data_IF_345176120759
#
_entry.id   IF_345176120759
#
_cell.length_a   1.000
_cell.length_b   1.000
_cell.length_c   1.000
_cell.angle_alpha   90.00
_cell.angle_beta   90.00
_cell.angle_gamma   90.00
#
_symmetry.space_group_name_H-M   'P 1'
#
loop_
_entity.id
_entity.type
_entity.pdbx_description
1 polymer ?
#
# COMPACT_ATOMS: atom_id res chain seq x y z
N UNK A 1 18.90 17.50 33.47
CA UNK A 1 18.15 18.54 32.50
C UNK A 1 17.37 18.09 31.10
N UNK A 2 16.13 18.08 30.64
CA UNK A 2 15.87 18.03 29.39
C UNK A 2 16.86 18.39 28.25
N UNK A 3 17.95 16.84 27.97
CA UNK A 3 18.67 17.04 26.61
C UNK A 3 17.77 17.77 25.42
N UNK A 4 16.78 17.16 25.04
CA UNK A 4 15.96 17.30 23.85
C UNK A 4 14.94 18.56 24.59
N UNK A 5 14.55 19.59 23.86
CA UNK A 5 13.17 20.23 23.57
C UNK A 5 11.78 19.62 22.87
N UNK A 6 10.98 19.23 23.38
CA UNK A 6 9.73 19.01 22.55
C UNK A 6 9.34 19.71 21.74
N UNK A 7 9.29 20.13 20.45
CA UNK A 7 8.61 21.21 19.26
C UNK A 7 10.29 21.82 19.21
N UNK A 8 11.21 21.25 19.39
CA UNK A 8 12.30 21.96 19.36
C UNK A 8 13.10 21.95 17.48
N UNK A 9 14.01 22.79 17.35
CA UNK A 9 14.60 22.14 15.69
C UNK A 9 16.39 21.32 16.03
N UNK A 10 16.51 20.36 15.39
CA UNK A 10 17.84 19.62 15.13
C UNK A 10 18.39 19.36 14.14
N UNK A 11 19.42 19.13 13.79
CA UNK A 11 19.96 18.62 12.80
C UNK A 11 19.32 16.73 12.86
N UNK A 12 18.95 16.35 11.93
CA UNK A 12 18.57 14.66 11.59
C UNK A 12 19.18 14.14 10.44
N UNK A 13 19.66 13.41 10.55
CA UNK A 13 19.85 12.63 9.11
C UNK A 13 18.71 11.80 8.84
N UNK A 14 17.85 12.02 8.02
CA UNK A 14 16.43 11.16 7.92
C UNK A 14 16.91 9.89 7.00
N UNK A 15 17.59 10.24 6.45
CA UNK A 15 17.20 9.32 5.11
C UNK A 15 19.07 8.88 4.77
N UNK A 16 19.25 7.73 5.01
CA UNK A 16 20.71 6.87 5.33
C UNK A 16 21.30 6.87 3.84
N UNK A 17 21.11 7.48 3.00
CA UNK A 17 21.93 7.43 1.47
C UNK A 17 21.00 6.74 0.48
N UNK A 18 19.98 5.48 0.99
CA UNK A 18 19.21 4.36 0.65
C UNK A 18 18.28 5.33 -0.56
N UNK A 19 17.52 6.12 0.37
CA UNK A 19 16.27 6.83 -0.68
C UNK A 19 16.86 8.04 -1.45
N UNK A 20 17.65 8.04 -2.01
CA UNK A 20 18.34 9.28 -2.91
C UNK A 20 17.92 9.36 -3.95
N UNK A 21 17.36 7.54 -4.62
CA UNK A 21 17.09 7.26 -6.23
C UNK A 21 15.32 7.96 -6.42
N UNK A 22 14.53 8.23 -5.34
CA UNK A 22 12.89 9.12 -5.52
C UNK A 22 13.39 10.44 -6.75
N UNK A 23 13.56 10.89 -7.41
CA UNK A 23 13.47 11.78 -8.32
C UNK A 23 12.79 12.85 -7.00
N UNK A 24 14.16 14.20 -6.70
CA UNK A 24 13.61 14.86 -6.17
C UNK A 24 13.74 14.94 -4.32
N UNK A 25 14.37 14.39 -3.97
CA UNK A 25 14.96 14.21 -2.55
C UNK A 25 15.79 15.06 -2.40
N UNK A 26 15.57 16.31 -1.78
CA UNK A 26 16.48 17.76 -1.21
C UNK A 26 17.30 17.24 -0.27
N UNK A 27 17.01 15.73 0.13
CA UNK A 27 17.33 15.51 1.54
C UNK A 27 18.38 14.40 1.75
N UNK A 28 19.75 15.11 1.17
CA UNK A 28 21.12 14.14 1.69
C UNK A 28 21.93 14.60 2.90
N UNK A 29 21.76 13.90 3.88
CA UNK A 29 22.56 14.03 4.63
C UNK A 29 21.83 14.48 5.73
N UNK A 30 22.49 15.46 7.23
CA UNK A 30 21.75 16.06 8.42
C UNK A 30 20.79 16.93 7.68
N UNK A 31 19.62 17.37 8.17
CA UNK A 31 18.93 18.61 7.43
C UNK A 31 17.68 18.87 9.03
N UNK A 32 17.84 20.19 8.55
CA UNK A 32 16.89 21.30 9.80
C UNK A 32 15.42 20.33 9.86
N UNK A 33 15.16 20.04 11.48
CA UNK A 33 14.33 18.95 11.70
C UNK A 33 13.45 19.50 13.10
N UNK A 34 12.24 19.60 12.91
CA UNK A 34 11.28 20.10 14.08
C UNK A 34 10.64 18.18 14.59
N UNK A 35 11.34 18.42 15.68
CA UNK A 35 10.79 17.20 16.55
C UNK A 35 9.88 17.60 17.55
N UNK A 36 8.15 16.47 17.60
CA UNK A 36 7.39 16.16 18.67
C UNK A 36 7.54 14.82 18.87
N UNK A 37 7.78 14.97 20.68
CA UNK A 37 7.83 13.87 21.21
C UNK A 37 6.61 13.40 21.15
N UNK A 38 6.63 11.51 21.05
CA UNK A 38 5.36 10.69 21.00
C UNK A 38 4.86 10.82 22.65
N UNK A 39 3.84 10.62 22.95
CA UNK A 39 3.44 10.35 24.53
C UNK A 39 3.74 9.45 24.97
N UNK A 40 3.32 8.09 24.58
CA UNK A 40 4.25 6.61 25.23
C UNK A 40 5.51 6.99 25.39
N UNK A 41 5.95 6.64 24.23
CA UNK A 41 7.72 6.42 24.01
C UNK A 41 8.37 7.63 24.36
N UNK A 42 9.10 7.87 25.10
CA UNK A 42 10.20 9.25 25.66
C UNK A 42 11.00 9.15 24.83
N UNK A 43 12.04 8.12 24.37
CA UNK A 43 12.90 7.80 22.97
C UNK A 43 12.62 7.92 21.77
N UNK A 44 11.12 7.68 21.09
CA UNK A 44 10.31 8.29 20.04
C UNK A 44 10.01 9.70 19.77
N UNK A 45 10.08 10.10 18.17
CA UNK A 45 9.97 11.26 18.53
C UNK A 45 9.20 11.29 16.70
N UNK A 46 8.13 12.17 16.23
CA UNK A 46 7.98 12.60 14.89
C UNK A 46 8.56 14.06 14.63
N UNK A 47 9.47 13.45 13.72
CA UNK A 47 10.47 13.93 12.44
C UNK A 47 9.92 14.89 11.30
N UNK A 48 9.80 15.86 11.37
CA UNK A 48 9.28 16.32 10.19
C UNK A 48 10.40 17.66 9.90
N UNK A 49 11.07 17.53 8.34
CA UNK A 49 12.11 17.85 8.07
C UNK A 49 11.56 19.21 7.71
N UNK A 50 12.28 20.35 7.42
CA UNK A 50 12.10 21.91 6.98
C UNK A 50 13.01 21.49 5.47
N UNK A 51 12.80 22.58 4.76
CA UNK A 51 13.35 22.89 3.57
C UNK A 51 13.12 24.83 3.11
N UNK A 52 14.16 24.61 2.56
CA UNK A 52 14.53 26.37 2.85
C UNK A 52 13.31 26.93 1.91
N UNK A 53 12.47 28.26 2.30
CA UNK A 53 11.52 28.89 1.50
C UNK A 53 11.98 29.23 0.25
N UNK A 54 11.44 29.07 -0.90
CA UNK A 54 11.24 29.88 -2.18
C UNK A 54 9.85 29.97 -2.55
N UNK A 55 9.46 30.76 -3.03
CA UNK A 55 8.14 30.91 -4.15
C UNK A 55 7.85 29.19 -4.95
N UNK A 56 8.51 29.15 -5.67
CA UNK A 56 8.03 28.25 -6.38
C UNK A 56 7.94 26.97 -5.21
N UNK A 57 9.04 26.62 -4.72
CA UNK A 57 8.40 25.29 -3.61
C UNK A 57 7.63 25.48 -2.46
N UNK A 58 7.34 27.15 -2.12
CA UNK A 58 6.15 26.78 -1.46
C UNK A 58 4.85 26.78 -2.10
N UNK A 59 4.52 26.85 -3.35
CA UNK A 59 3.11 27.00 -4.04
C UNK A 59 3.42 25.66 -4.54
N UNK A 60 4.56 24.69 -4.86
CA UNK A 60 4.42 23.36 -4.92
C UNK A 60 3.37 22.82 -3.54
N UNK A 61 4.02 22.75 -2.90
CA UNK A 61 3.70 22.51 -1.19
C UNK A 61 2.64 23.09 -0.93
N UNK A 62 1.93 23.94 -1.53
CA UNK A 62 0.50 24.29 -1.25
C UNK A 62 -0.49 23.49 -2.33
N UNK A 63 -0.20 23.52 -3.63
CA UNK A 63 -0.93 22.74 -4.46
C UNK A 63 -1.24 21.98 -3.79
N UNK A 64 0.09 20.81 -3.89
CA UNK A 64 0.09 19.06 -2.68
C UNK A 64 -0.91 19.27 -1.47
N UNK A 65 -1.27 20.56 -1.11
CA UNK A 65 -1.69 20.97 0.48
C UNK A 65 -0.63 20.13 1.84
N UNK A 66 0.66 20.20 1.93
CA UNK A 66 1.12 19.14 2.79
C UNK A 66 2.62 20.30 3.38
N UNK A 67 2.60 21.65 2.60
CA UNK A 67 3.72 22.62 3.75
C UNK A 67 2.94 23.57 4.61
N UNK A 68 3.51 23.55 5.30
CA UNK A 68 3.94 25.13 6.48
C UNK A 68 4.56 25.76 6.78
N UNK A 69 4.59 26.77 6.26
CA UNK A 69 5.58 28.01 5.99
C UNK A 69 6.18 28.71 7.61
N UNK A 70 6.84 28.60 8.22
CA UNK A 70 7.46 28.58 9.03
C UNK A 70 8.11 30.18 9.00
N UNK A 71 7.75 31.85 9.34
CA UNK A 71 8.56 33.10 9.18
C UNK A 71 9.72 33.21 9.97
N UNK A 72 9.83 32.31 11.00
CA UNK A 72 10.55 32.40 12.30
C UNK A 72 12.07 31.89 11.87
N UNK A 73 11.71 30.76 10.45
CA UNK A 73 13.40 30.30 10.10
C UNK A 73 13.27 30.62 8.73
N UNK A 74 12.59 30.78 8.12
CA UNK A 74 12.26 31.08 7.03
C UNK A 74 12.22 30.09 5.93
N UNK A 75 10.98 29.30 6.92
CA UNK A 75 11.43 27.38 5.78
C UNK A 75 10.14 26.94 6.09
N UNK A 76 9.73 25.92 5.12
CA UNK A 76 8.54 25.01 4.68
C UNK A 76 8.80 23.57 5.66
N UNK A 77 7.51 23.33 6.63
CA UNK A 77 7.68 22.42 7.19
C UNK A 77 6.92 21.25 6.27
N UNK A 78 7.74 19.82 5.94
CA UNK A 78 7.01 19.15 4.82
C UNK A 78 6.18 18.24 5.79
N UNK A 79 5.22 18.18 5.38
CA UNK A 79 4.46 17.58 6.47
C UNK A 79 4.20 15.97 5.95
N UNK A 80 4.35 15.49 4.63
CA UNK A 80 4.20 14.71 3.69
C UNK A 80 5.66 13.83 3.72
N UNK A 81 6.71 14.64 4.50
CA UNK A 81 8.11 13.59 4.91
C UNK A 81 8.38 13.45 5.93
N UNK A 82 7.31 13.26 7.39
CA UNK A 82 7.59 13.35 8.22
C UNK A 82 7.69 11.59 8.60
N UNK A 83 8.44 11.72 9.54
CA UNK A 83 9.07 10.19 10.07
C UNK A 83 9.10 9.94 11.34
N UNK A 84 8.73 8.69 11.93
CA UNK A 84 8.62 8.45 13.62
C UNK A 84 10.79 7.96 13.49
N UNK A 85 11.07 8.39 13.89
CA UNK A 85 12.52 8.42 14.39
C UNK A 85 12.95 8.06 15.91
N UNK A 86 14.16 7.68 16.21
CA UNK A 86 14.83 7.34 17.47
C UNK A 86 15.38 8.58 18.19
N UNK A 87 15.60 8.59 19.50
CA UNK A 87 16.74 9.32 20.32
C UNK A 87 18.08 9.60 19.38
N UNK A 88 18.40 8.39 18.96
CA UNK A 88 19.75 8.29 18.71
C UNK A 88 20.33 8.98 17.68
N UNK A 89 19.37 9.08 16.62
CA UNK A 89 19.49 10.36 15.50
C UNK A 89 19.60 11.28 15.54
N UNK A 90 18.83 11.84 16.29
CA UNK A 90 18.68 13.20 16.72
C UNK A 90 19.89 13.83 16.99
N UNK A 91 20.94 14.68 16.81
CA UNK A 91 22.02 15.51 16.40
C UNK A 91 22.00 16.68 17.19
N UNK A 92 22.56 17.61 16.98
CA UNK A 92 22.52 18.38 17.88
C UNK A 92 21.17 19.54 17.57
N UNK A 93 21.13 20.70 18.49
CA UNK A 93 20.13 21.60 18.20
C UNK A 93 20.67 22.62 17.07
N UNK A 94 19.94 22.65 15.95
CA UNK A 94 19.99 23.68 15.12
C UNK A 94 20.33 25.34 15.80
N UNK A 95 21.54 25.85 14.84
CA UNK A 95 22.22 27.34 14.93
C UNK A 95 21.70 28.32 13.67
N UNK A 96 21.12 29.52 13.94
CA UNK A 96 21.38 30.29 12.66
C UNK A 96 22.83 30.34 12.65
N UNK A 97 23.35 30.90 11.21
CA UNK A 97 24.64 31.34 11.13
C UNK A 97 24.95 32.67 12.06
N UNK A 98 24.38 33.59 11.87
CA UNK A 98 24.59 34.94 12.36
C UNK A 98 23.24 35.97 12.89
N UNK A 99 22.88 35.89 14.40
CA UNK A 99 24.05 35.44 14.98
C UNK A 99 23.81 34.05 15.63
N UNK A 100 24.87 33.62 15.99
CA UNK A 100 24.46 31.87 16.91
C UNK A 100 23.50 32.24 17.98
N UNK A 101 22.37 31.65 17.44
CA UNK A 101 21.25 31.32 18.30
C UNK A 101 20.44 30.09 17.76
N UNK A 102 20.06 29.52 18.68
CA UNK A 102 18.77 28.63 18.63
C UNK A 102 17.55 28.69 17.50
N UNK A 103 17.63 27.81 16.77
CA UNK A 103 16.42 28.38 15.44
C UNK A 103 15.10 28.16 16.68
N UNK A 104 14.51 28.69 16.71
CA UNK A 104 12.38 28.55 17.55
C UNK A 104 11.44 28.59 16.48
N UNK A 105 10.88 27.67 16.26
CA UNK A 105 9.30 28.24 15.86
C UNK A 105 8.14 28.99 16.82
N UNK A 106 7.35 29.75 17.00
CA UNK A 106 6.90 29.82 17.19
C UNK A 106 5.39 29.15 18.28
N UNK A 107 4.99 29.23 19.02
CA UNK A 107 3.73 28.56 19.65
C UNK A 107 2.66 28.63 18.22
N UNK A 108 2.50 29.28 17.45
CA UNK A 108 1.30 29.98 16.93
C UNK A 108 1.86 29.15 15.44
N UNK A 109 2.97 28.92 15.00
CA UNK A 109 3.47 28.14 13.88
C UNK A 109 3.51 26.59 14.58
N UNK A 110 3.98 26.46 15.82
CA UNK A 110 4.03 25.00 16.40
C UNK A 110 2.58 24.47 15.95
N UNK A 111 1.47 25.36 16.32
CA UNK A 111 0.63 24.59 15.96
C UNK A 111 -0.12 24.42 15.03
N UNK A 112 -0.09 24.85 14.14
CA UNK A 112 -0.35 25.06 12.69
C UNK A 112 0.45 24.15 12.42
N UNK A 113 1.65 23.42 12.54
CA UNK A 113 2.64 22.44 11.82
C UNK A 113 1.56 21.40 12.51
N UNK A 114 1.48 21.20 13.66
CA UNK A 114 0.77 19.94 15.11
C UNK A 114 -0.68 19.75 13.58
N UNK A 115 -1.68 20.85 13.70
CA UNK A 115 -2.93 20.74 13.28
C UNK A 115 -2.80 20.02 11.83
N UNK A 116 -2.23 20.34 10.54
CA UNK A 116 -1.70 19.84 9.33
C UNK A 116 -1.52 18.50 9.69
N UNK A 117 -0.30 18.34 10.52
CA UNK A 117 -0.02 17.09 10.40
C UNK A 117 -1.25 15.91 11.01
N UNK A 118 -1.92 16.05 11.79
CA UNK A 118 -3.03 15.78 12.40
C UNK A 118 -4.22 15.45 11.38
N UNK A 119 -4.16 16.37 10.86
CA UNK A 119 -5.38 16.45 9.35
C UNK A 119 -4.34 15.40 8.24
N UNK A 120 -3.37 15.43 8.18
CA UNK A 120 -2.86 14.80 7.28
C UNK A 120 -2.98 13.41 7.75
N UNK A 121 -2.24 12.85 8.78
CA UNK A 121 -2.73 11.07 9.54
C UNK A 121 -3.73 11.09 9.29
N UNK A 122 -4.77 11.93 9.44
CA UNK A 122 -6.40 11.72 9.20
C UNK A 122 -6.52 11.18 7.61
N UNK A 123 -6.30 11.78 7.13
CA UNK A 123 -6.80 11.86 5.72
C UNK A 123 -6.41 10.70 4.99
N UNK A 124 -4.95 10.28 5.56
CA UNK A 124 -3.99 9.13 4.64
C UNK A 124 -5.03 7.74 5.96
N UNK A 125 -5.27 8.22 6.46
CA UNK A 125 -6.15 6.90 7.41
C UNK A 125 -7.38 6.34 7.18
N UNK A 126 -8.25 7.26 6.63
CA UNK A 126 -9.79 7.32 5.92
C UNK A 126 -9.27 6.63 4.89
N UNK A 127 -8.33 7.33 3.78
CA UNK A 127 -7.72 6.30 2.61
C UNK A 127 -7.54 4.83 2.83
N UNK A 128 -6.73 4.33 3.64
CA UNK A 128 -6.97 3.29 4.33
C UNK A 128 -7.81 2.43 4.32
N UNK A 129 -8.68 2.96 5.00
CA UNK A 129 -10.40 2.31 5.75
C UNK A 129 -11.05 1.80 4.45
N UNK A 130 -11.00 3.15 3.45
CA UNK A 130 -12.37 3.51 1.94
C UNK A 130 -11.46 2.11 0.96
N UNK A 131 -10.13 2.11 1.16
CA UNK A 131 -9.48 0.53 0.40
C UNK A 131 -9.56 -0.16 0.85
N UNK A 132 -9.45 -0.44 2.35
CA UNK A 132 -9.51 -1.82 2.67
C UNK A 132 -11.14 -2.58 2.48
N UNK A 133 -12.28 -1.26 2.87
CA UNK A 133 -13.65 -1.70 2.43
C UNK A 133 -13.62 -2.16 1.05
N UNK A 134 -13.37 -1.46 0.13
CA UNK A 134 -12.87 -1.77 -1.22
C UNK A 134 -12.83 -3.44 -1.37
N UNK A 135 -11.19 -3.48 -0.80
CA UNK A 135 -10.43 -4.78 -0.94
C UNK A 135 -11.79 -5.84 -0.75
N UNK A 136 -11.99 -5.71 0.77
CA UNK A 136 -13.15 -6.41 1.01
C UNK A 136 -14.34 -7.00 0.01
N UNK A 137 -15.11 -5.97 -0.02
CA UNK A 137 -16.23 -6.16 -1.05
C UNK A 137 -15.80 -7.10 -1.95
N UNK A 138 -14.67 -6.47 -2.63
CA UNK A 138 -14.29 -7.77 -3.85
C UNK A 138 -14.13 -8.91 -3.68
N UNK A 139 -13.17 -8.91 -2.52
CA UNK A 139 -12.55 -10.26 -2.02
C UNK A 139 -13.87 -10.88 -1.82
N UNK A 140 -15.25 -11.06 -1.19
CA UNK A 140 -15.85 -11.38 -0.74
C UNK A 140 -17.16 -11.90 -2.28
N UNK A 141 -17.26 -10.46 -2.99
CA UNK A 141 -18.30 -11.03 -4.22
C UNK A 141 -17.42 -12.02 -4.66
N UNK A 142 -16.01 -12.11 -5.63
CA UNK A 142 -15.22 -13.23 -5.87
C UNK A 142 -15.51 -14.30 -4.96
N UNK A 143 -15.54 -14.44 -3.86
CA UNK A 143 -15.58 -15.69 -3.33
C UNK A 143 -16.94 -16.35 -3.22
N UNK A 144 -18.02 -15.39 -3.12
CA UNK A 144 -19.47 -15.47 -3.15
C UNK A 144 -19.90 -16.20 -4.71
N UNK A 145 -19.44 -15.80 -5.92
CA UNK A 145 -19.13 -15.60 -7.52
C UNK A 145 -18.65 -17.61 -7.37
N UNK A 146 -17.61 -17.80 -6.56
CA UNK A 146 -16.95 -19.13 -6.46
C UNK A 146 -17.87 -20.38 -5.62
N UNK A 147 -18.77 -19.42 -4.60
CA UNK A 147 -19.36 -20.37 -4.16
C UNK A 147 -20.45 -20.81 -5.08
N UNK A 148 -21.21 -20.01 -6.06
CA UNK A 148 -22.31 -19.94 -6.83
C UNK A 148 -21.64 -21.14 -7.44
N UNK A 149 -20.91 -20.51 -8.48
CA UNK A 149 -19.86 -21.41 -9.63
C UNK A 149 -20.09 -23.01 -9.24
N UNK A 150 -19.09 -22.83 -7.99
CA UNK A 150 -18.52 -24.28 -7.92
C UNK A 150 -18.96 -25.26 -6.66
N UNK A 151 -19.18 -24.52 -5.80
CA UNK A 151 -20.22 -24.80 -4.42
C UNK A 151 -21.80 -25.39 -4.84
N UNK A 152 -22.81 -24.46 -5.51
CA UNK A 152 -23.94 -24.48 -6.07
C UNK A 152 -24.36 -24.87 -7.29
N UNK A 153 -23.12 -24.99 -8.01
CA UNK A 153 -23.65 -25.37 -9.73
C UNK A 153 -24.64 -24.71 -10.38
N UNK A 154 -24.07 -22.68 -9.84
CA UNK A 154 -25.52 -22.19 -10.61
C UNK A 154 -24.79 -20.71 -11.39
N UNK A 155 -24.94 -21.26 -12.83
CA UNK A 155 -24.01 -20.51 -13.90
C UNK A 155 -24.86 -19.41 -14.36
N UNK A 156 -25.45 -18.14 -13.37
CA UNK A 156 -25.63 -17.14 -13.82
C UNK A 156 -24.82 -16.04 -14.67
N UNK A 157 -25.23 -15.25 -15.08
CA UNK A 157 -23.63 -13.89 -15.41
C UNK A 157 -22.76 -13.54 -14.29
N UNK A 158 -21.77 -14.16 -14.51
CA UNK A 158 -20.64 -13.90 -13.31
C UNK A 158 -19.55 -13.12 -14.27
N UNK A 159 -18.38 -12.64 -12.96
CA UNK A 159 -17.65 -11.41 -13.75
C UNK A 159 -16.51 -12.92 -13.79
N UNK A 160 -16.99 -13.88 -13.52
CA UNK A 160 -15.77 -15.08 -13.78
C UNK A 160 -16.37 -16.42 -14.62
N UNK A 161 -15.53 -16.21 -15.77
CA UNK A 161 -15.73 -17.19 -17.01
C UNK A 161 -14.95 -18.57 -16.71
N UNK A 162 -15.41 -19.67 -17.07
CA UNK A 162 -14.63 -20.73 -16.72
C UNK A 162 -14.63 -21.45 -18.80
N UNK A 163 -13.30 -21.99 -18.85
CA UNK A 163 -13.13 -22.67 -19.78
C UNK A 163 -12.01 -23.78 -19.93
N UNK A 164 -12.40 -25.19 -20.34
CA UNK A 164 -11.51 -26.01 -20.57
C UNK A 164 -10.76 -26.05 -21.75
N UNK A 165 -9.45 -26.05 -21.26
CA UNK A 165 -8.87 -26.12 -22.84
C UNK A 165 -7.49 -27.08 -22.85
N UNK A 166 -7.91 -28.58 -23.15
CA UNK A 166 -7.40 -30.00 -23.33
C UNK A 166 -7.87 -30.44 -21.44
N UNK A 167 -6.36 -30.11 -20.42
CA UNK A 167 -6.27 -30.62 -19.31
C UNK A 167 -5.92 -29.53 -18.20
N UNK A 168 -6.60 -28.59 -18.81
CA UNK A 168 -6.02 -26.98 -18.14
C UNK A 168 -7.42 -26.46 -17.72
N UNK A 169 -7.93 -26.21 -16.74
CA UNK A 169 -9.21 -25.24 -16.61
C UNK A 169 -8.22 -23.73 -16.56
N UNK A 170 -9.16 -23.33 -17.40
CA UNK A 170 -8.85 -21.13 -17.34
C UNK A 170 -10.22 -20.82 -17.03
N UNK A 171 -9.80 -19.99 -15.62
CA UNK A 171 -10.13 -18.94 -15.18
C UNK A 171 -10.10 -17.46 -15.86
N UNK A 172 -11.10 -16.62 -16.26
CA UNK A 172 -11.34 -15.56 -17.25
C UNK A 172 -11.87 -15.05 -15.73
N UNK A 173 -11.19 -13.45 -15.17
CA UNK A 173 -12.37 -12.56 -13.93
C UNK A 173 -11.67 -11.18 -14.82
N UNK A 174 -12.77 -10.47 -14.75
CA UNK A 174 -13.23 -8.98 -15.08
C UNK A 174 -12.13 -8.17 -14.46
N UNK A 175 -11.50 -7.34 -14.31
CA UNK A 175 -10.42 -6.67 -14.17
C UNK A 175 -11.10 -5.62 -13.08
N UNK A 176 -12.04 -4.96 -13.43
CA UNK A 176 -13.12 -3.98 -12.20
C UNK A 176 -13.79 -4.70 -11.68
N UNK A 177 -13.99 -6.11 -11.25
CA UNK A 177 -14.61 -7.06 -10.93
C UNK A 177 -12.96 -7.03 -8.76
N UNK A 178 -11.88 -6.93 -9.58
CA UNK A 178 -10.47 -7.28 -8.72
C UNK A 178 -9.63 -6.24 -8.84
N UNK A 179 -10.04 -5.59 -9.00
CA UNK A 179 -8.71 -4.24 -8.93
C UNK A 179 -8.08 -3.90 -7.85
N UNK A 180 -8.79 -3.97 -6.65
CA UNK A 180 -8.38 -4.18 -5.53
C UNK A 180 -8.10 -5.07 -4.62
N UNK A 181 -7.81 -6.56 -5.51
CA UNK A 181 -7.74 -7.41 -5.16
C UNK A 181 -5.78 -7.49 -5.38
N UNK A 182 -4.81 -8.49 -4.47
CA UNK A 182 -3.60 -8.53 -5.33
C UNK A 182 -3.84 -9.96 -6.39
N UNK A 183 -2.99 -10.57 -7.19
CA UNK A 183 -2.74 -11.66 -7.50
C UNK A 183 -3.02 -13.14 -6.75
N UNK A 184 -2.20 -12.73 -5.18
CA UNK A 184 -2.51 -13.74 -4.33
C UNK A 184 -3.83 -13.95 -4.37
N UNK A 185 -4.16 -13.10 -3.63
CA UNK A 185 -5.27 -13.37 -3.09
C UNK A 185 -6.44 -14.19 -3.85
N UNK A 186 -6.36 -13.67 -5.31
CA UNK A 186 -7.17 -14.05 -6.32
C UNK A 186 -6.87 -15.60 -6.40
N UNK A 187 -5.42 -15.99 -6.06
CA UNK A 187 -5.36 -17.60 -6.24
C UNK A 187 -5.54 -18.04 -5.03
N UNK A 188 -5.42 -17.77 -3.74
CA UNK A 188 -5.91 -18.18 -2.78
C UNK A 188 -7.69 -18.41 -2.30
N UNK A 189 -8.57 -17.14 -3.04
CA UNK A 189 -10.11 -17.61 -3.33
C UNK A 189 -9.84 -18.76 -3.97
N UNK A 190 -9.20 -19.12 -5.32
CA UNK A 190 -9.77 -19.87 -6.16
C UNK A 190 -9.04 -21.32 -5.72
N UNK A 191 -8.06 -21.36 -4.79
CA UNK A 191 -7.31 -22.79 -4.35
C UNK A 191 -8.33 -23.15 -3.09
N UNK A 192 -9.31 -22.83 -2.63
CA UNK A 192 -10.41 -23.52 -1.58
C UNK A 192 -10.97 -24.12 -2.52
N UNK A 193 -11.36 -24.24 -3.79
CA UNK A 193 -12.60 -24.82 -3.93
C UNK A 193 -11.92 -25.71 -5.17
N UNK A 194 -10.71 -25.84 -5.29
CA UNK A 194 -9.68 -26.02 -6.46
C UNK A 194 -8.51 -26.99 -5.56
N UNK A 195 -8.42 -27.98 -5.11
CA UNK A 195 -7.07 -28.52 -4.81
C UNK A 195 -6.15 -28.62 -4.98
N UNK A 196 -5.82 -27.50 -6.15
CA UNK A 196 -4.26 -27.51 -6.42
C UNK A 196 -3.29 -26.79 -5.94
N UNK A 197 -2.07 -27.36 -6.35
CA UNK A 197 -0.83 -26.66 -6.02
C UNK A 197 -0.51 -26.12 -6.80
N UNK A 198 -0.42 -25.90 -8.04
CA UNK A 198 -0.24 -25.11 -9.40
C UNK A 198 -0.97 -24.16 -10.22
N UNK A 199 -0.82 -23.20 -9.32
CA UNK A 199 -2.06 -22.37 -10.14
C UNK A 199 -1.08 -21.51 -10.98
N UNK A 200 -1.10 -21.60 -12.15
CA UNK A 200 -0.30 -20.60 -13.42
C UNK A 200 -0.75 -19.28 -13.42
N UNK A 201 -0.06 -18.47 -13.73
CA UNK A 201 -0.87 -16.92 -13.93
C UNK A 201 -0.54 -16.84 -15.25
N UNK A 202 -1.33 -16.91 -16.14
CA UNK A 202 -1.47 -16.54 -17.46
C UNK A 202 -1.47 -14.93 -18.16
N UNK A 203 -0.09 -14.44 -18.70
CA UNK A 203 -0.53 -12.96 -18.83
C UNK A 203 -1.38 -12.78 -20.27
N UNK A 204 -2.29 -11.95 -19.75
CA UNK A 204 -3.40 -11.48 -20.87
C UNK A 204 -2.43 -10.20 -21.56
N UNK A 205 -2.98 -10.27 -22.82
CA UNK A 205 -2.55 -8.95 -23.73
C UNK A 205 -3.69 -7.54 -23.14
N UNK A 206 -5.02 -8.11 -22.88
CA UNK A 206 -6.49 -7.57 -22.76
C UNK A 206 -6.19 -7.21 -21.07
N UNK A 207 -5.81 -5.95 -21.30
CA UNK A 207 -6.09 -5.45 -19.58
C UNK A 207 -7.23 -5.15 -19.01
N UNK A 208 -8.07 -5.40 -19.64
CA UNK A 208 -9.35 -5.50 -19.39
C UNK A 208 -9.88 -6.43 -18.16
N UNK A 209 -9.23 -7.79 -17.97
CA UNK A 209 -9.07 -9.48 -18.00
C UNK A 209 -7.79 -9.72 -16.81
N UNK A 210 -8.21 -10.52 -16.33
CA UNK A 210 -7.05 -11.35 -15.43
C UNK A 210 -7.16 -12.80 -15.93
N UNK A 211 -6.24 -13.61 -16.39
CA UNK A 211 -6.41 -15.01 -16.91
C UNK A 211 -5.80 -15.93 -15.89
N UNK A 212 -6.33 -17.06 -15.20
CA UNK A 212 -6.05 -17.73 -14.59
C UNK A 212 -5.63 -18.80 -15.37
N UNK A 213 -4.55 -20.05 -15.48
CA UNK A 213 -4.77 -21.38 -15.47
C UNK A 213 -4.23 -22.16 -14.58
N UNK A 214 -4.92 -23.42 -14.57
CA UNK A 214 -4.61 -24.34 -13.63
C UNK A 214 -4.67 -25.26 -13.96
N UNK A 215 -3.33 -26.22 -13.24
CA UNK A 215 -2.84 -27.16 -13.95
C UNK A 215 -3.91 -28.55 -13.24
N UNK A 216 -3.81 -29.68 -14.20
CA UNK A 216 -4.66 -30.85 -13.33
C UNK A 216 -3.32 -31.65 -13.07
N UNK A 217 -2.78 -31.58 -11.52
CA UNK A 217 -2.18 -32.38 -11.41
C UNK A 217 -2.61 -33.67 -10.58
N UNK A 218 -3.44 -34.97 -11.80
CA UNK A 218 -3.81 -36.51 -11.65
C UNK A 218 -4.65 -36.45 -10.29
N UNK A 219 -5.08 -36.16 -10.02
CA UNK A 219 -6.82 -37.15 -9.34
C UNK A 219 -8.05 -36.55 -9.15
N UNK A 220 -9.33 -36.56 -9.77
CA UNK A 220 -10.23 -36.15 -9.37
C UNK A 220 -10.57 -34.56 -9.73
N UNK A 221 -10.31 -33.48 -10.59
CA UNK A 221 -11.53 -32.91 -10.94
C UNK A 221 -12.85 -33.52 -11.21
N UNK A 222 -13.84 -33.87 -10.07
CA UNK A 222 -14.63 -33.66 -9.57
C UNK A 222 -15.49 -32.33 -10.93
N UNK A 223 -15.76 -32.27 -12.20
CA UNK A 223 -15.82 -31.12 -13.02
C UNK A 223 -17.21 -31.61 -13.73
N UNK A 224 -18.45 -30.81 -12.81
CA UNK A 224 -19.36 -30.72 -14.18
C UNK A 224 -20.56 -31.43 -14.38
N UNK A 225 -21.24 -32.16 -14.25
CA UNK A 225 -22.64 -32.51 -15.09
C UNK A 225 -22.25 -34.06 -15.77
N UNK A 226 -22.96 -34.98 -16.22
CA UNK A 226 -22.59 -35.90 -16.93
C UNK A 226 -22.40 -35.38 -18.42
N UNK A 227 -22.42 -34.23 -19.05
CA UNK A 227 -22.13 -34.14 -20.19
C UNK A 227 -20.66 -33.55 -20.49
N UNK A 228 -19.98 -33.97 -19.19
CA UNK A 228 -18.33 -33.39 -19.16
C UNK A 228 -17.65 -35.10 -18.27
N UNK A 229 -18.41 -35.92 -18.25
CA UNK A 229 -18.14 -37.35 -17.66
C UNK A 229 -18.12 -38.02 -18.61
N UNK A 230 -17.86 -37.85 -19.91
CA UNK A 230 -17.81 -38.58 -21.14
C UNK A 230 -16.36 -39.09 -21.41
N UNK A 231 -15.26 -39.41 -20.43
CA UNK A 231 -13.80 -39.85 -20.99
C UNK A 231 -13.79 -41.29 -19.38
N UNK A 232 -14.65 -42.00 -19.01
CA UNK A 232 -14.19 -43.35 -18.82
C UNK A 232 -15.77 -44.54 -19.32
N UNK A 233 -15.33 -44.85 -19.97
CA UNK A 233 -15.89 -46.18 -20.77
C UNK A 233 -15.14 -46.89 -21.64
N UNK A 234 -13.48 -47.02 -20.82
CA UNK A 234 -13.45 -48.75 -21.41
C UNK A 234 -13.58 -49.86 -20.26
N UNK A 235 -14.85 -49.84 -21.09
CA UNK A 235 -14.77 -51.09 -20.07
C UNK A 235 -14.46 -52.53 -21.06
N UNK A 236 -13.44 -53.28 -21.13
CA UNK A 236 -14.15 -54.96 -21.51
C UNK A 236 -13.09 -54.90 -22.75
N UNK A 237 -11.84 -55.58 -22.99
CA UNK A 237 -11.72 -56.56 -23.67
C UNK A 237 -12.41 -57.49 -24.10
N UNK A 238 -13.20 -58.19 -25.33
CA UNK A 238 -13.79 -59.19 -25.02
C UNK A 238 -13.05 -60.31 -24.64
N UNK A 239 -12.83 -61.45 -23.99
CA UNK A 239 -12.52 -62.57 -23.25
C UNK A 239 -14.03 -62.90 -23.42
N UNK A 240 -13.88 -64.55 -25.11
CA UNK A 240 -15.30 -65.24 -24.87
C UNK A 240 -15.66 -64.96 -26.16
#
# INVERSE_FOLDING_TARGET
MQYIINGGIYGVDLFDGTECDIEGSDYVGAHLTLIIQTYKEKDIYIAIPLTTYTPERWEKCKEKGYGVGIKGTNSIARIDKFRIISKKIIGTRWKSKMPKKNLRVSPEELSAIIEKLHSYINISSLLTIDSYNKYTQQYENIRNECIELFGKYNILESNIQIKFFRDDLICIILYNSVDCLSKNDIIDILSDYFYFKNIDILHSSDKSKFIFSVKNNDKFLLTFKETYDKLMVQKGEPVG
#
